data_IF_107734037634
#
_entry.id   IF_107734037634
#
_cell.length_a   1.000
_cell.length_b   1.000
_cell.length_c   1.000
_cell.angle_alpha   90.00
_cell.angle_beta   90.00
_cell.angle_gamma   90.00
#
_symmetry.space_group_name_H-M   'P 1'
#
loop_
_entity.id
_entity.type
_entity.pdbx_description
1 polymer ?
#
# COMPACT_ATOMS: atom_id res chain seq x y z
N UNK A 1 36.96 23.15 -53.48
CA UNK A 1 36.86 22.57 -52.62
C UNK A 1 36.82 22.34 -51.70
N UNK A 2 36.19 22.84 -51.00
CA UNK A 2 35.94 22.49 -49.12
C UNK A 2 35.66 21.07 -48.66
N UNK A 3 36.82 19.85 -48.14
CA UNK A 3 36.00 19.00 -48.03
C UNK A 3 35.45 18.83 -46.69
N UNK A 4 34.45 19.13 -46.15
CA UNK A 4 33.46 18.92 -45.08
C UNK A 4 34.20 17.91 -44.12
N UNK A 5 34.49 18.13 -43.00
CA UNK A 5 35.08 16.92 -42.21
C UNK A 5 34.18 15.83 -41.59
N UNK A 6 34.06 14.70 -41.93
CA UNK A 6 33.38 13.52 -41.55
C UNK A 6 33.30 13.82 -40.07
N UNK A 7 32.14 13.75 -39.91
CA UNK A 7 31.36 13.68 -38.51
C UNK A 7 32.02 12.24 -38.11
N UNK A 8 32.79 12.45 -36.91
CA UNK A 8 33.38 11.13 -36.25
C UNK A 8 31.80 9.79 -35.77
N UNK A 9 31.56 9.05 -36.63
CA UNK A 9 30.24 8.07 -36.39
C UNK A 9 30.65 7.10 -34.99
N UNK A 10 31.28 7.59 -34.31
CA UNK A 10 31.42 6.66 -33.56
C UNK A 10 30.80 7.54 -31.52
N UNK A 11 30.15 7.93 -31.51
CA UNK A 11 29.46 8.57 -30.44
C UNK A 11 28.92 7.77 -29.35
N UNK A 12 29.16 6.48 -29.91
CA UNK A 12 28.36 5.21 -29.46
C UNK A 12 29.73 4.00 -29.74
N UNK A 13 29.79 3.37 -28.64
CA UNK A 13 30.83 2.28 -28.94
C UNK A 13 29.97 1.09 -29.55
N UNK A 14 30.83 0.28 -30.23
CA UNK A 14 30.15 -0.47 -31.10
C UNK A 14 29.06 -1.89 -30.43
N UNK A 15 28.36 -1.95 -31.07
CA UNK A 15 27.55 -2.78 -30.42
C UNK A 15 26.09 -1.73 -29.55
N UNK A 16 26.36 -0.90 -28.96
CA UNK A 16 25.33 -0.23 -28.27
C UNK A 16 23.74 -0.45 -28.71
N UNK A 17 23.45 -0.54 -30.12
CA UNK A 17 22.37 -0.60 -31.01
C UNK A 17 22.33 -2.33 -31.32
N UNK A 18 23.19 -3.20 -31.31
CA UNK A 18 23.01 -4.31 -31.11
C UNK A 18 21.61 -4.95 -30.76
N UNK A 19 20.42 -5.86 -31.36
CA UNK A 19 19.36 -6.39 -30.60
C UNK A 19 19.68 -7.26 -29.77
N UNK A 20 19.52 -7.26 -28.64
CA UNK A 20 19.52 -8.24 -27.37
C UNK A 20 18.25 -8.87 -27.66
N UNK A 21 17.79 -10.07 -28.11
CA UNK A 21 16.72 -10.76 -28.45
C UNK A 21 16.62 -11.48 -26.98
N UNK A 22 17.25 -12.04 -26.10
CA UNK A 22 17.24 -12.38 -25.01
C UNK A 22 16.46 -11.52 -24.03
N UNK A 23 15.34 -12.83 -23.41
CA UNK A 23 14.22 -12.15 -22.55
C UNK A 23 15.18 -11.42 -21.07
N UNK A 24 14.83 -10.71 -20.62
CA UNK A 24 15.53 -10.12 -19.13
C UNK A 24 15.03 -11.11 -18.39
N UNK A 25 15.67 -11.19 -17.59
CA UNK A 25 15.61 -12.19 -16.17
C UNK A 25 14.38 -11.95 -15.58
N UNK A 26 14.25 -12.60 -14.86
CA UNK A 26 12.45 -12.31 -14.42
C UNK A 26 12.67 -11.57 -12.89
N UNK A 27 13.61 -11.60 -12.23
CA UNK A 27 13.59 -11.52 -10.89
C UNK A 27 14.30 -9.77 -11.45
N UNK A 28 15.19 -9.59 -12.05
CA UNK A 28 15.34 -7.93 -12.50
C UNK A 28 14.02 -7.14 -13.28
N UNK A 29 13.26 -7.75 -14.14
CA UNK A 29 11.88 -7.33 -14.18
C UNK A 29 11.26 -6.63 -13.24
N UNK A 30 10.81 -7.61 -12.29
CA UNK A 30 10.08 -7.57 -11.15
C UNK A 30 10.59 -6.41 -10.20
N UNK A 31 12.00 -6.02 -9.80
CA UNK A 31 12.50 -5.07 -9.47
C UNK A 31 12.81 -3.70 -10.18
N UNK A 32 12.83 -4.16 -11.66
CA UNK A 32 12.80 -2.84 -12.43
C UNK A 32 11.56 -2.31 -12.61
N UNK A 33 10.40 -3.26 -12.30
CA UNK A 33 9.41 -2.51 -12.58
C UNK A 33 8.87 -1.59 -10.83
N UNK A 34 9.02 -2.04 -9.97
CA UNK A 34 8.66 -2.39 -8.63
C UNK A 34 9.39 -1.07 -8.22
N UNK A 35 10.80 -0.46 -8.99
CA UNK A 35 11.73 0.59 -8.60
C UNK A 35 11.52 2.06 -9.55
N UNK A 36 10.26 1.65 -10.43
CA UNK A 36 9.73 2.76 -11.57
C UNK A 36 8.22 3.47 -10.52
N UNK A 37 7.60 2.02 -10.10
CA UNK A 37 6.52 2.17 -9.28
C UNK A 37 6.69 2.74 -8.16
N UNK A 38 7.95 2.88 -6.94
CA UNK A 38 8.18 3.46 -6.23
C UNK A 38 8.62 4.72 -6.47
N UNK A 39 9.29 4.94 -7.52
CA UNK A 39 9.75 6.57 -7.94
C UNK A 39 8.40 7.00 -8.58
N UNK A 40 7.59 6.79 -8.62
CA UNK A 40 6.25 7.49 -9.44
C UNK A 40 5.67 7.54 -7.85
N UNK A 41 5.91 6.64 -7.26
CA UNK A 41 4.87 6.99 -5.69
C UNK A 41 5.46 8.52 -4.92
N UNK A 42 6.75 8.00 -4.50
CA UNK A 42 7.25 9.37 -4.57
C UNK A 42 7.45 10.76 -5.18
N UNK A 43 6.91 10.39 -6.46
CA UNK A 43 7.03 12.14 -6.87
C UNK A 43 5.19 12.22 -7.15
N UNK A 44 4.41 11.78 -6.61
CA UNK A 44 3.04 12.26 -6.33
C UNK A 44 2.19 12.47 -5.14
N UNK A 45 2.45 14.19 -5.10
CA UNK A 45 2.31 14.81 -3.79
C UNK A 45 1.14 14.59 -3.38
N UNK A 46 -0.53 14.27 -3.89
CA UNK A 46 -0.95 13.75 -3.01
C UNK A 46 -0.95 12.70 -2.45
N UNK A 47 -0.69 11.83 -3.22
CA UNK A 47 -0.71 10.26 -2.52
C UNK A 47 0.26 10.31 -1.45
N UNK A 48 1.44 11.11 -1.14
CA UNK A 48 2.35 11.16 0.04
C UNK A 48 1.78 11.99 1.00
N UNK A 49 0.78 13.15 0.37
CA UNK A 49 -0.14 13.03 1.39
C UNK A 49 -1.52 12.45 2.57
N UNK A 50 -2.12 11.81 1.17
CA UNK A 50 -2.51 10.68 1.75
C UNK A 50 -2.01 9.58 3.04
N UNK A 51 -0.85 9.18 2.62
CA UNK A 51 -0.25 8.14 2.72
C UNK A 51 0.78 8.21 4.07
N UNK A 52 1.54 9.21 4.07
CA UNK A 52 2.61 9.62 5.14
C UNK A 52 2.05 10.97 5.72
N UNK A 53 1.35 11.84 5.11
CA UNK A 53 1.46 13.13 5.85
C UNK A 53 0.16 13.40 6.75
N UNK A 54 -0.90 12.85 6.32
CA UNK A 54 -2.18 12.69 7.21
C UNK A 54 -1.83 11.51 8.14
N UNK A 55 -1.61 10.25 8.00
CA UNK A 55 -1.17 9.77 9.38
C UNK A 55 0.06 10.08 10.42
N UNK A 56 1.00 10.64 9.63
CA UNK A 56 1.83 11.31 10.40
C UNK A 56 1.32 12.36 11.05
N UNK A 57 0.67 13.42 10.91
CA UNK A 57 -0.06 14.42 11.52
C UNK A 57 -1.09 13.60 12.78
N UNK A 58 -1.81 12.66 12.12
CA UNK A 58 -3.05 11.89 13.03
C UNK A 58 -2.60 11.40 14.25
N UNK A 59 -0.84 10.80 14.42
CA UNK A 59 -0.39 9.93 15.41
C UNK A 59 -0.01 11.15 16.42
N UNK A 60 1.02 12.25 15.82
CA UNK A 60 1.31 13.43 16.37
C UNK A 60 0.11 14.55 17.09
N UNK A 61 -0.36 14.50 16.36
CA UNK A 61 -2.14 15.25 16.76
C UNK A 61 -2.94 14.55 18.04
N UNK A 62 -2.86 13.09 17.65
CA UNK A 62 -3.88 12.67 18.45
C UNK A 62 -3.34 12.55 19.60
N UNK A 63 -1.93 12.04 19.70
CA UNK A 63 -1.18 11.63 20.95
C UNK A 63 -0.82 13.00 22.34
N UNK A 64 -0.78 14.07 21.14
CA UNK A 64 -0.12 15.46 21.73
C UNK A 64 -1.37 16.27 22.22
N UNK A 65 -2.62 16.09 21.57
CA UNK A 65 -3.56 16.73 21.71
C UNK A 65 -4.75 16.13 22.39
N UNK A 66 -5.04 16.19 23.77
CA UNK A 66 -6.26 15.23 24.38
C UNK A 66 -7.27 15.33 24.07
N UNK A 67 -7.90 14.97 22.88
CA UNK A 67 -9.02 14.74 22.39
C UNK A 67 -9.94 13.38 22.81
N UNK A 68 -9.40 12.77 23.21
CA UNK A 68 -10.00 11.58 23.58
C UNK A 68 -9.12 11.35 25.40
N UNK A 69 -9.93 11.15 26.06
CA UNK A 69 -9.63 10.69 27.51
C UNK A 69 -9.28 9.41 27.56
N UNK A 70 -7.64 9.14 27.04
CA UNK A 70 -7.36 7.86 27.03
C UNK A 70 -6.01 7.66 28.20
N UNK A 71 -6.13 6.52 28.92
CA UNK A 71 -5.31 6.49 29.89
C UNK A 71 -3.53 6.54 29.01
N UNK A 72 -3.69 5.43 27.97
CA UNK A 72 -2.49 5.37 27.51
C UNK A 72 -2.92 5.20 25.69
N UNK A 73 -2.74 6.74 25.65
CA UNK A 73 -2.70 7.31 24.38
C UNK A 73 -2.35 7.06 23.38
N UNK A 74 -0.64 6.46 23.10
CA UNK A 74 0.08 5.83 22.44
C UNK A 74 0.10 4.15 21.76
N UNK A 75 -0.26 3.87 23.07
CA UNK A 75 -0.56 1.90 22.76
C UNK A 75 -1.99 1.91 21.78
N UNK A 76 -3.05 3.72 22.17
CA UNK A 76 -4.18 2.90 20.90
C UNK A 76 -3.65 3.63 19.92
N UNK A 77 -3.53 4.63 19.97
CA UNK A 77 -3.01 5.35 18.19
C UNK A 77 -1.95 4.72 17.46
N UNK A 78 -1.25 4.62 18.35
CA UNK A 78 0.22 3.83 17.41
C UNK A 78 -0.35 2.85 16.56
N UNK A 79 -0.62 2.16 16.87
CA UNK A 79 -1.40 0.82 16.28
C UNK A 79 -2.06 1.25 14.88
N UNK A 80 -3.08 1.81 15.22
CA UNK A 80 -4.13 2.22 14.73
C UNK A 80 -3.83 2.82 13.53
N UNK A 81 -2.45 4.36 13.41
CA UNK A 81 -2.28 5.10 12.60
C UNK A 81 -1.76 3.85 12.04
N UNK A 82 -0.76 3.06 12.38
CA UNK A 82 -0.29 1.94 11.24
C UNK A 82 -0.62 1.53 10.28
N UNK A 83 -1.65 1.14 11.03
CA UNK A 83 -3.03 0.23 10.00
C UNK A 83 -3.53 1.01 9.00
N UNK A 84 -3.93 2.27 9.07
CA UNK A 84 -4.35 3.28 8.48
C UNK A 84 -3.44 3.82 6.99
N UNK A 85 -2.39 3.74 7.52
CA UNK A 85 -1.30 4.09 6.70
C UNK A 85 -0.85 2.68 5.57
N UNK A 86 -1.41 1.42 6.42
CA UNK A 86 -1.55 0.25 5.15
C UNK A 86 -2.47 0.43 4.38
N UNK A 87 -3.37 0.66 5.02
CA UNK A 87 -4.43 0.83 3.92
C UNK A 87 -4.67 1.62 3.01
N UNK A 88 -3.81 3.28 3.15
CA UNK A 88 -3.93 3.94 2.56
C UNK A 88 -2.64 3.75 1.24
N UNK A 89 -1.62 2.89 1.65
CA UNK A 89 -0.60 2.85 0.80
C UNK A 89 -1.40 1.57 -0.33
N UNK A 90 -1.49 0.74 0.68
CA UNK A 90 -2.56 -0.63 0.12
C UNK A 90 -3.83 -0.30 -0.77
N UNK A 91 -4.47 0.01 -0.75
CA UNK A 91 -5.75 0.38 -0.46
C UNK A 91 -6.11 1.04 -1.64
N UNK A 92 -6.51 2.59 -0.92
CA UNK A 92 -6.45 3.73 -2.11
C UNK A 92 -5.20 4.16 -2.94
N UNK A 93 -4.38 3.94 -2.52
CA UNK A 93 -3.05 4.23 -3.35
C UNK A 93 -3.08 3.25 -4.90
N UNK A 94 -3.35 1.98 -4.13
CA UNK A 94 -3.37 0.82 -5.53
C UNK A 94 -4.49 1.15 -6.46
N UNK A 95 -5.64 1.43 -5.75
CA UNK A 95 -6.66 1.17 -6.57
C UNK A 95 -6.82 2.63 -7.40
N UNK A 96 -6.24 3.99 -6.83
CA UNK A 96 -5.97 5.13 -8.09
C UNK A 96 -4.99 4.88 -9.07
N UNK A 97 -3.99 4.44 -8.61
CA UNK A 97 -3.36 4.03 -9.37
C UNK A 97 -3.34 3.33 -10.61
N UNK A 98 -3.82 1.86 -10.43
CA UNK A 98 -4.49 0.82 -11.29
C UNK A 98 -5.34 1.58 -12.09
N UNK A 99 -6.49 2.29 -11.76
CA UNK A 99 -7.28 2.76 -12.32
C UNK A 99 -6.64 4.25 -13.22
N UNK A 100 -6.15 5.00 -12.87
CA UNK A 100 -5.10 5.74 -13.89
C UNK A 100 -4.57 5.04 -14.82
N UNK A 101 -3.66 4.11 -14.52
CA UNK A 101 -3.01 3.37 -15.33
C UNK A 101 -3.36 2.40 -16.56
N UNK A 102 -5.01 2.07 -16.24
CA UNK A 102 -5.60 1.76 -16.86
C UNK A 102 -6.10 2.63 -18.04
N UNK A 103 -6.35 3.81 -17.48
CA UNK A 103 -7.43 4.99 -18.20
C UNK A 103 -6.33 5.90 -19.26
N UNK A 104 -5.02 5.48 -18.93
CA UNK A 104 -4.21 6.60 -20.18
C UNK A 104 -2.99 5.15 -20.77
N UNK A 105 -3.74 3.84 -20.66
CA UNK A 105 -3.53 3.01 -21.45
C UNK A 105 -1.54 2.57 -20.53
N UNK A 106 -1.39 2.67 -19.99
CA UNK A 106 0.35 2.35 -19.10
C UNK A 106 0.29 1.12 -19.15
N UNK A 107 -0.40 0.32 -18.45
CA UNK A 107 -0.48 -1.10 -18.34
C UNK A 107 -0.16 -2.05 -19.79
N UNK A 108 -1.58 -1.59 -20.69
CA UNK A 108 -1.56 -1.84 -22.27
C UNK A 108 0.02 -1.54 -23.14
N UNK A 109 0.88 -0.66 -22.24
CA UNK A 109 1.61 -0.34 -23.39
C UNK A 109 3.29 -1.30 -22.49
N UNK A 110 2.96 -1.23 -21.15
CA UNK A 110 3.95 -2.14 -20.57
C UNK A 110 4.20 -3.88 -20.79
N UNK A 111 2.35 -3.97 -21.18
CA UNK A 111 2.50 -5.50 -21.29
C UNK A 111 2.65 -5.72 -22.75
N UNK A 112 2.65 -4.35 -23.73
CA UNK A 112 3.23 -4.83 -25.32
C UNK A 112 4.69 -4.73 -25.29
N UNK A 113 5.16 -4.68 -24.02
CA UNK A 113 6.44 -4.83 -24.20
C UNK A 113 7.39 -6.29 -23.48
N UNK A 114 6.65 -7.41 -23.35
CA UNK A 114 6.69 -8.10 -23.27
C UNK A 114 6.69 -8.76 -21.70
N UNK A 115 6.36 -7.86 -20.68
CA UNK A 115 6.63 -8.39 -19.79
C UNK A 115 5.11 -8.60 -19.35
N UNK A 116 4.84 -9.88 -18.62
CA UNK A 116 3.94 -10.53 -18.27
C UNK A 116 2.73 -9.82 -17.18
N UNK A 117 1.65 -9.69 -17.11
CA UNK A 117 0.64 -9.62 -16.37
C UNK A 117 0.91 -9.54 -15.23
N UNK A 118 1.68 -10.55 -14.68
CA UNK A 118 1.55 -10.98 -13.11
C UNK A 118 3.01 -10.02 -12.74
N UNK A 119 3.85 -10.50 -13.41
CA UNK A 119 5.14 -9.28 -13.59
C UNK A 119 5.08 -7.88 -13.26
N UNK A 120 4.00 -7.73 -13.97
CA UNK A 120 3.55 -5.92 -13.14
C UNK A 120 2.86 -5.87 -11.85
N UNK A 121 1.82 -6.83 -11.47
CA UNK A 121 1.46 -6.77 -10.47
C UNK A 121 2.54 -7.45 -9.30
N UNK A 122 3.39 -7.95 -9.29
CA UNK A 122 4.61 -8.56 -8.45
C UNK A 122 4.84 -6.85 -8.53
N UNK A 123 5.71 -6.39 -9.62
CA UNK A 123 6.10 -5.02 -9.34
C UNK A 123 5.61 -3.94 -8.34
N UNK A 124 4.14 -3.91 -8.56
CA UNK A 124 3.25 -3.19 -8.02
C UNK A 124 3.29 -3.59 -6.06
N UNK A 125 2.97 -5.11 -6.17
CA UNK A 125 3.20 -5.42 -4.59
C UNK A 125 4.33 -5.00 -3.70
N UNK A 126 5.82 -5.41 -4.33
CA UNK A 126 7.04 -5.19 -4.19
C UNK A 126 6.94 -3.24 -3.53
N UNK A 127 6.85 -3.02 -4.62
CA UNK A 127 6.44 -1.15 -4.48
C UNK A 127 5.90 -0.76 -2.97
N UNK A 128 4.76 -1.37 -3.28
CA UNK A 128 3.96 -1.24 -1.95
C UNK A 128 4.69 -1.71 -0.57
N UNK A 129 4.96 -2.93 -0.80
CA UNK A 129 5.99 -3.22 0.52
C UNK A 129 7.03 -2.70 0.70
N UNK A 130 7.93 -1.94 0.11
CA UNK A 130 8.83 -1.07 -0.08
C UNK A 130 7.98 0.01 0.72
N UNK A 131 6.71 0.79 0.32
CA UNK A 131 6.59 1.89 0.76
C UNK A 131 5.77 1.62 2.61
N UNK A 132 5.73 0.86 2.61
CA UNK A 132 4.78 0.36 4.14
C UNK A 132 6.14 0.43 5.24
N UNK A 133 7.39 -0.68 4.38
CA UNK A 133 8.41 -0.43 5.04
C UNK A 133 8.89 1.18 5.16
N UNK A 134 9.30 1.77 4.67
CA UNK A 134 9.76 3.06 5.36
C UNK A 134 8.73 4.03 5.90
N UNK A 135 7.42 3.73 5.71
CA UNK A 135 6.45 4.12 6.56
C UNK A 135 6.63 3.72 7.64
N UNK A 136 6.69 2.22 7.89
CA UNK A 136 6.77 1.82 9.35
C UNK A 136 8.21 2.07 9.91
N UNK A 137 9.18 2.56 9.52
CA UNK A 137 10.57 2.83 10.03
C UNK A 137 10.07 4.35 11.15
N UNK A 138 9.52 4.90 9.67
CA UNK A 138 9.09 6.54 9.98
C UNK A 138 8.63 6.58 11.31
N UNK A 139 7.15 6.47 11.12
CA UNK A 139 6.33 6.05 12.13
C UNK A 139 6.43 5.11 12.91
N UNK A 140 7.51 4.58 13.83
CA UNK A 140 8.33 4.14 14.53
C UNK A 140 9.48 5.00 15.69
N UNK A 141 10.20 5.51 14.36
CA UNK A 141 10.89 6.47 15.06
C UNK A 141 10.35 7.58 15.66
N UNK A 142 8.75 8.08 14.73
CA UNK A 142 8.18 9.32 15.75
C UNK A 142 7.40 8.40 16.95
N UNK A 143 7.22 7.64 17.04
CA UNK A 143 6.32 6.81 17.78
C UNK A 143 7.52 6.61 18.98
N UNK A 144 8.52 6.15 19.00
CA UNK A 144 9.97 6.05 19.96
C UNK A 144 10.08 7.55 20.65
N UNK A 145 9.73 8.64 19.69
CA UNK A 145 10.00 10.36 20.06
C UNK A 145 9.11 10.77 20.86
N UNK A 146 7.53 9.93 20.78
CA UNK A 146 6.56 10.64 21.51
C UNK A 146 6.36 9.63 22.51
N UNK A 147 7.35 8.83 23.34
CA UNK A 147 7.48 7.90 24.15
C UNK A 147 6.97 6.66 23.84
N UNK A 148 6.65 5.67 23.07
CA UNK A 148 6.40 4.59 22.63
C UNK A 148 7.39 3.41 23.25
N UNK A 149 7.16 2.46 24.14
CA UNK A 149 7.83 1.62 24.44
C UNK A 149 7.71 0.41 23.45
N UNK A 150 9.31 0.38 23.00
CA UNK A 150 8.82 -0.94 21.58
C UNK A 150 10.45 -2.08 21.97
N UNK A 151 9.50 -3.24 22.50
CA UNK A 151 10.52 -4.28 22.47
C UNK A 151 10.63 -4.93 20.94
N UNK A 152 11.97 -5.07 20.29
CA UNK A 152 12.25 -5.64 19.59
C UNK A 152 11.41 -6.77 18.96
N UNK A 153 11.23 -7.87 19.19
CA UNK A 153 10.60 -8.87 19.29
C UNK A 153 8.93 -8.47 18.94
N UNK A 154 8.30 -7.35 19.82
CA UNK A 154 7.17 -7.03 19.30
C UNK A 154 6.97 -5.84 17.91
N UNK A 155 8.01 -5.38 18.32
CA UNK A 155 8.46 -4.34 16.74
C UNK A 155 8.79 -5.33 15.21
N UNK A 156 8.75 -6.59 15.47
CA UNK A 156 8.87 -7.42 14.37
C UNK A 156 8.12 -8.30 13.90
N UNK A 157 7.12 -8.43 15.23
CA UNK A 157 6.23 -9.36 15.00
C UNK A 157 5.05 -8.26 14.25
N UNK A 158 4.74 -6.96 14.80
CA UNK A 158 3.95 -6.23 14.04
C UNK A 158 4.39 -5.77 12.86
N UNK A 159 5.94 -5.81 12.10
CA UNK A 159 5.44 -5.49 11.06
C UNK A 159 5.59 -6.89 10.10
N UNK A 160 5.98 -8.19 10.74
CA UNK A 160 4.78 -9.41 10.25
C UNK A 160 3.22 -8.98 9.78
N UNK A 161 2.87 -8.64 10.58
CA UNK A 161 1.37 -8.05 10.78
C UNK A 161 1.00 -7.31 9.72
N UNK A 162 1.99 -6.34 9.75
CA UNK A 162 1.79 -5.16 8.59
C UNK A 162 1.80 -5.36 7.19
N UNK A 163 3.04 -6.34 7.06
CA UNK A 163 2.86 -7.13 5.75
C UNK A 163 2.01 -8.10 4.91
N UNK A 164 1.04 -8.43 6.48
CA UNK A 164 -0.50 -9.28 6.06
C UNK A 164 -1.16 -8.33 6.09
N UNK A 165 -1.30 -7.34 5.97
CA UNK A 165 -2.39 -5.80 5.89
C UNK A 165 -1.87 -5.32 4.63
N UNK A 166 -0.56 -5.69 4.55
CA UNK A 166 -0.11 -4.73 2.58
C UNK A 166 -1.02 -6.20 2.05
N UNK A 167 -0.66 -7.43 1.41
CA UNK A 167 -1.34 -7.88 1.01
C UNK A 167 -2.56 -7.96 1.34
N UNK A 168 -3.51 -8.34 1.86
CA UNK A 168 -4.59 -7.78 2.00
C UNK A 168 -5.46 -6.77 1.30
N UNK A 169 -4.72 -4.93 1.38
CA UNK A 169 -5.57 -3.77 1.29
C UNK A 169 -4.62 -3.96 -0.11
N UNK A 170 -3.99 -4.66 -0.85
CA UNK A 170 -3.05 -4.49 -2.06
C UNK A 170 -4.27 -5.11 -2.80
N UNK A 171 -4.70 -6.16 -2.51
CA UNK A 171 -5.42 -7.24 -3.33
C UNK A 171 -6.84 -6.27 -3.28
N UNK A 172 -7.24 -6.15 -2.32
CA UNK A 172 -8.44 -4.83 -2.08
C UNK A 172 -8.59 -4.00 -3.49
N UNK A 173 -7.18 -3.22 -3.23
CA UNK A 173 -6.77 -2.07 -4.15
C UNK A 173 -6.88 -2.50 -5.63
N UNK A 174 -6.36 -3.45 -5.69
CA UNK A 174 -5.85 -4.24 -7.51
C UNK A 174 -7.02 -4.87 -7.80
N UNK A 175 -8.14 -4.99 -6.82
CA UNK A 175 -9.79 -5.65 -7.09
C UNK A 175 -10.36 -4.21 -7.89
N UNK A 176 -10.36 -3.04 -7.18
CA UNK A 176 -11.21 -2.35 -7.29
C UNK A 176 -10.91 -1.37 -8.46
N UNK A 177 -9.22 -1.58 -8.33
CA UNK A 177 -8.85 -0.69 -9.64
C UNK A 177 -8.67 -1.08 -10.82
N UNK A 178 -8.81 -2.61 -10.80
CA UNK A 178 -8.96 -3.45 -11.80
C UNK A 178 -9.95 -3.38 -12.44
N UNK A 179 -11.16 -2.93 -12.09
CA UNK A 179 -13.10 -3.42 -12.05
C UNK A 179 -13.22 -2.35 -12.54
N UNK A 180 -13.25 -0.77 -12.19
CA UNK A 180 -13.41 0.23 -12.29
C UNK A 180 -13.41 1.07 -13.45
N UNK A 181 -14.28 2.13 -13.12
CA UNK A 181 -13.50 3.23 -14.21
C UNK A 181 -12.45 4.24 -12.92
N UNK A 182 -11.50 4.98 -13.95
CA UNK A 182 -10.95 5.24 -12.91
C UNK A 182 -11.70 6.59 -12.40
N UNK A 183 -12.69 7.75 -12.69
CA UNK A 183 -13.55 8.46 -12.05
C UNK A 183 -14.21 8.22 -11.26
N UNK A 184 -15.22 6.98 -11.23
CA UNK A 184 -14.97 6.21 -10.17
C UNK A 184 -14.58 5.76 -8.53
N UNK A 185 -13.43 5.18 -9.37
CA UNK A 185 -12.25 5.03 -8.73
C UNK A 185 -11.83 6.00 -7.42
N UNK A 186 -11.81 7.02 -8.19
CA UNK A 186 -11.33 8.69 -7.19
C UNK A 186 -12.26 8.50 -6.16
N UNK A 187 -13.52 8.49 -6.51
CA UNK A 187 -14.36 9.13 -5.34
C UNK A 187 -14.87 8.06 -4.25
N UNK A 188 -14.53 6.37 -5.22
CA UNK A 188 -15.50 5.22 -3.90
C UNK A 188 -14.46 4.80 -3.11
N UNK A 189 -12.81 4.86 -3.88
CA UNK A 189 -11.85 4.33 -3.09
C UNK A 189 -11.36 5.41 -1.63
N UNK A 190 -11.64 6.88 -1.74
CA UNK A 190 -11.28 7.56 -0.67
C UNK A 190 -12.55 7.74 0.12
N UNK A 191 -13.95 7.42 -0.56
CA UNK A 191 -15.23 7.31 0.56
C UNK A 191 -14.92 6.27 1.33
N UNK A 192 -14.48 4.66 0.82
CA UNK A 192 -14.30 3.31 1.56
C UNK A 192 -13.07 3.92 3.00
N UNK A 193 -12.36 4.64 2.45
CA UNK A 193 -11.16 4.58 3.40
C UNK A 193 -11.91 5.81 4.33
N UNK A 194 -12.31 6.31 4.08
CA UNK A 194 -12.64 7.28 5.40
C UNK A 194 -13.96 6.55 6.23
N UNK A 195 -14.65 5.70 5.51
CA UNK A 195 -15.30 5.14 6.29
C UNK A 195 -14.65 3.67 7.18
N UNK A 196 -13.86 3.59 6.41
CA UNK A 196 -12.81 2.35 7.25
C UNK A 196 -11.91 3.09 8.35
N UNK A 197 -11.21 4.50 7.96
CA UNK A 197 -10.90 5.13 9.29
C UNK A 197 -11.49 5.62 10.50
N UNK A 198 -12.65 6.03 9.97
CA UNK A 198 -14.05 6.33 11.07
C UNK A 198 -14.53 5.06 12.14
N UNK A 199 -14.51 3.79 11.91
CA UNK A 199 -14.63 2.67 12.23
C UNK A 199 -13.50 2.40 13.19
N UNK A 200 -11.96 2.30 12.12
CA UNK A 200 -11.12 2.08 13.43
C UNK A 200 -10.68 2.82 13.96
N UNK A 201 -10.58 4.41 14.12
CA UNK A 201 -10.83 4.96 14.97
C UNK A 201 -11.81 5.25 16.29
N UNK A 202 -13.09 4.85 16.01
CA UNK A 202 -13.98 4.17 16.68
C UNK A 202 -13.67 3.23 17.65
N UNK A 203 -13.73 2.06 17.41
CA UNK A 203 -12.48 0.97 17.95
C UNK A 203 -11.63 1.38 18.69
N UNK A 204 -10.76 1.98 18.49
CA UNK A 204 -9.47 2.16 19.45
C UNK A 204 -9.96 3.67 20.49
N UNK A 205 -10.66 4.53 20.13
CA UNK A 205 -11.11 5.14 21.48
C UNK A 205 -12.23 4.64 22.27
N UNK A 206 -13.09 4.03 21.92
CA UNK A 206 -14.25 3.60 22.65
C UNK A 206 -14.13 2.67 23.85
N UNK A 207 -14.96 3.56 25.13
CA UNK A 207 -14.18 2.73 26.16
C UNK A 207 -14.64 1.35 26.40
N UNK A 208 -15.53 1.14 25.92
CA UNK A 208 -16.15 -0.73 25.56
C UNK A 208 -17.37 -0.73 24.16
N UNK A 209 -17.06 -2.39 23.59
CA UNK A 209 -17.88 -2.36 22.97
C UNK A 209 -18.57 -3.90 22.80
N UNK A 210 -20.00 -3.60 23.05
CA UNK A 210 -20.91 -5.06 23.68
C UNK A 210 -21.79 -5.16 22.24
N UNK A 211 -22.33 -6.58 22.49
CA UNK A 211 -22.89 -7.13 21.39
C UNK A 211 -22.59 -7.34 20.01
N UNK A 212 -23.36 -7.42 19.01
CA UNK A 212 -23.36 -7.09 17.63
C UNK A 212 -22.46 -6.38 16.65
N UNK A 213 -22.92 -5.37 17.60
CA UNK A 213 -22.03 -3.98 16.85
C UNK A 213 -20.41 -4.19 16.60
N UNK A 214 -20.05 -4.55 18.04
CA UNK A 214 -18.70 -4.82 18.55
C UNK A 214 -18.13 -5.97 17.13
N UNK A 215 -18.30 -7.14 16.99
CA UNK A 215 -18.39 -8.42 16.10
C UNK A 215 -18.18 -7.60 14.87
N UNK A 216 -19.41 -7.34 14.26
CA UNK A 216 -19.15 -6.30 12.94
C UNK A 216 -18.19 -5.49 12.86
N UNK A 217 -17.78 -4.47 13.74
CA UNK A 217 -17.01 -3.63 13.15
C UNK A 217 -14.88 -4.44 13.47
N UNK A 218 -15.16 -5.83 14.07
CA UNK A 218 -13.72 -6.79 14.22
C UNK A 218 -13.75 -7.30 12.90
N UNK A 219 -14.70 -7.45 12.24
CA UNK A 219 -15.04 -8.11 10.90
C UNK A 219 -14.41 -6.97 9.59
N UNK A 220 -14.16 -6.01 10.09
CA UNK A 220 -13.68 -4.95 9.10
C UNK A 220 -12.49 -5.28 8.78
N UNK A 221 -11.46 -5.30 7.54
CA UNK A 221 -9.99 -5.62 7.97
C UNK A 221 -9.26 -4.07 8.17
N UNK A 222 -9.58 -3.50 8.68
CA UNK A 222 -8.96 -2.31 9.19
C UNK A 222 -8.73 -2.19 10.90
N UNK A 223 -10.07 -2.83 11.16
CA UNK A 223 -10.16 -2.65 12.75
C UNK A 223 -9.40 -4.32 13.26
N UNK A 224 -9.16 -4.69 12.12
CA UNK A 224 -8.35 -6.40 12.46
C UNK A 224 -6.97 -6.23 12.35
N UNK A 225 -6.61 -5.20 10.95
CA UNK A 225 -5.27 -4.86 11.02
C UNK A 225 -4.53 -4.08 12.44
N UNK A 226 -5.61 -3.15 12.85
CA UNK A 226 -5.21 -2.48 14.21
C UNK A 226 -5.16 -3.59 15.80
N UNK A 227 -6.01 -4.45 15.26
CA UNK A 227 -5.92 -5.77 16.38
C UNK A 227 -4.96 -6.35 16.73
N UNK A 228 -4.21 -6.97 15.15
CA UNK A 228 -3.32 -7.47 14.89
C UNK A 228 -1.91 -6.82 15.18
N UNK A 229 -1.81 -5.74 15.04
CA UNK A 229 -0.51 -4.67 15.44
C UNK A 229 -0.43 -4.17 16.90
N UNK A 230 -1.59 -4.30 17.17
CA UNK A 230 -1.67 -3.85 18.96
C UNK A 230 -1.28 -5.31 19.43
N UNK A 231 -1.78 -6.15 19.16
CA UNK A 231 -1.42 -7.56 20.16
C UNK A 231 0.37 -8.20 20.11
N UNK A 232 0.43 -7.47 18.47
CA UNK A 232 1.90 -7.83 18.73
C UNK A 232 2.94 -6.76 18.68
N UNK A 233 2.42 -5.80 19.00
CA UNK A 233 3.37 -4.59 19.89
C UNK A 233 3.86 -5.44 21.32
N UNK A 234 2.49 -5.73 21.98
CA UNK A 234 2.57 -6.53 22.97
C UNK A 234 2.84 -8.16 23.26
N UNK A 235 3.44 -8.45 22.12
CA UNK A 235 4.34 -9.69 21.76
C UNK A 235 2.85 -10.70 22.60
N UNK A 236 2.40 -10.84 21.83
CA UNK A 236 0.99 -11.57 21.47
C UNK A 236 -0.01 -11.31 20.07
N UNK A 237 -0.49 -12.79 19.97
CA UNK A 237 -1.37 -12.84 18.62
C UNK A 237 -2.68 -12.99 18.85
N UNK A 238 -3.50 -12.38 18.44
CA UNK A 238 -4.93 -12.33 18.08
C UNK A 238 -4.84 -13.00 17.11
N UNK A 239 -5.37 -14.45 17.67
CA UNK A 239 -5.89 -14.92 15.74
C UNK A 239 -7.09 -14.79 15.30
N UNK A 240 -8.49 -14.55 16.25
CA UNK A 240 -9.35 -14.49 15.14
C UNK A 240 -9.24 -12.89 14.11
N UNK A 241 -8.54 -11.96 14.57
CA UNK A 241 -8.26 -11.00 13.73
C UNK A 241 -7.56 -11.24 12.74
N UNK A 242 -6.07 -12.48 13.07
CA UNK A 242 -5.75 -12.98 11.60
C UNK A 242 -6.73 -13.51 10.21
N UNK A 243 -6.97 -14.24 11.52
CA UNK A 243 -8.21 -15.08 10.44
C UNK A 243 -8.78 -14.27 9.64
N UNK A 244 -9.74 -13.23 9.87
CA UNK A 244 -10.66 -12.33 9.67
C UNK A 244 -9.62 -11.75 8.15
N UNK A 245 -8.14 -11.04 8.25
CA UNK A 245 -7.53 -10.37 7.66
C UNK A 245 -7.29 -11.64 6.11
N UNK A 246 -6.83 -13.17 6.97
CA UNK A 246 -6.69 -14.34 5.73
C UNK A 246 -8.10 -14.18 4.98
N UNK A 247 -8.71 -14.41 5.27
CA UNK A 247 -9.89 -14.05 4.40
C UNK A 247 -10.48 -13.19 3.51
N UNK A 248 -10.01 -11.80 3.90
CA UNK A 248 -10.33 -10.91 2.77
C UNK A 248 -9.16 -10.46 2.26
N UNK A 249 -7.79 -11.05 2.54
CA UNK A 249 -6.98 -10.79 1.49
C UNK A 249 -6.93 -12.17 0.60
N UNK A 250 -7.24 -13.44 1.28
CA UNK A 250 -7.55 -14.79 -0.27
C UNK A 250 -9.15 -14.08 -1.06
N UNK A 251 -10.17 -13.27 -0.13
CA UNK A 251 -11.17 -13.34 -1.53
C UNK A 251 -10.34 -11.70 -1.87
N UNK A 252 -9.92 -11.05 -1.55
CA UNK A 252 -9.67 -9.73 -2.78
C UNK A 252 -8.50 -10.46 -3.63
N UNK A 253 -7.47 -11.21 -3.52
CA UNK A 253 -6.66 -11.57 -4.29
C UNK A 253 -7.27 -12.77 -5.64
N UNK A 254 -8.23 -12.97 -4.91
CA UNK A 254 -9.06 -14.65 -5.68
C UNK A 254 -10.25 -13.57 -6.92
N UNK A 255 -11.05 -12.64 -6.24
CA UNK A 255 -11.88 -11.34 -6.83
C UNK A 255 -10.93 -10.69 -7.71
N UNK A 256 -9.88 -10.30 -7.81
CA UNK A 256 -8.82 -9.71 -8.54
C UNK A 256 -8.06 -10.44 -9.35
N UNK A 257 -7.96 -11.60 -9.13
CA UNK A 257 -7.26 -12.41 -10.53
C UNK A 257 -8.61 -13.23 -11.41
N UNK A 258 -9.35 -12.97 -10.91
CA UNK A 258 -10.86 -13.60 -11.75
C UNK A 258 -11.07 -12.04 -12.89
N UNK A 259 -11.19 -10.91 -12.32
CA UNK A 259 -11.71 -9.82 -12.77
C UNK A 259 -10.93 -8.84 -13.22
N UNK A 260 -9.48 -8.63 -12.84
CA UNK A 260 -8.44 -7.57 -13.20
C UNK A 260 -8.40 -7.70 -14.33
N UNK A 261 -8.97 -6.22 -15.27
CA UNK A 261 -8.61 -5.80 -16.50
C UNK A 261 -7.63 -4.57 -16.76
N UNK A 262 -6.74 -5.06 -18.08
CA UNK A 262 -5.41 -4.71 -18.25
C UNK A 262 -5.96 -3.37 -19.11
N UNK A 263 -7.50 -3.21 -20.08
CA UNK A 263 -7.71 -2.42 -20.48
C UNK A 263 -9.10 -1.94 -19.84
N UNK A 264 -9.49 -0.46 -20.52
CA UNK A 264 -11.14 -0.19 -20.12
C UNK A 264 -11.66 -0.67 -21.66
N UNK A 265 -12.79 -0.70 -21.38
CA UNK A 265 -13.52 -1.07 -22.17
C UNK A 265 -13.90 0.31 -23.21
N UNK A 266 -13.40 0.40 -24.56
CA UNK A 266 -13.94 1.25 -24.84
C UNK A 266 -15.00 2.10 -24.29
N UNK A 267 -15.62 3.53 -24.04
CA UNK A 267 -16.93 4.20 -23.70
C UNK A 267 -16.94 4.63 -25.62
#
# INVERSE_FOLDING_TARGET
>A
MTTAPRADASRFAKGTFAPAPQRSDMAKLVMSQAWLETKLFWRHGEQMLLTIIIPLAMLIGLVMVPVFELDHPLERIFPMVLAISVMSAGFTGQAIAVGFDRRYGALKRIGASGVPPWGIIAGKIVSVCTTVTLQYILFSLVGLALGAELSIGGWLLAYVGMLLGTFVFTSLGLLMGGTLGAELILGLANLIWFILIGATTYVAVAPSLDGISSVLLHLLPSVALTDVISAALAMSVHWSAVGVLIVWGVLGAALAARWFRFDMPND
#
